data_IF_643953061287
#
_entry.id   IF_643953061287
#
_cell.length_a   1.000
_cell.length_b   1.000
_cell.length_c   1.000
_cell.angle_alpha   90.00
_cell.angle_beta   90.00
_cell.angle_gamma   90.00
#
_symmetry.space_group_name_H-M   'P 1'
#
loop_
_entity.id
_entity.type
_entity.pdbx_description
1 polymer ?
#
# COMPACT_ATOMS: atom_id res chain seq x y z
N UNK A 1 29.16 -4.57 18.34
CA UNK A 1 29.81 -5.65 18.67
C UNK A 1 29.22 -6.56 17.49
N UNK A 2 29.75 -7.79 16.58
CA UNK A 2 28.31 -8.62 15.93
C UNK A 2 28.22 -9.88 16.42
N UNK A 3 27.40 -10.28 16.64
CA UNK A 3 27.08 -11.64 17.07
C UNK A 3 27.17 -12.85 16.24
N UNK A 4 27.35 -13.94 16.73
CA UNK A 4 27.22 -15.10 15.98
C UNK A 4 26.80 -16.16 16.44
N UNK A 5 26.34 -17.30 16.05
CA UNK A 5 25.33 -18.44 16.42
C UNK A 5 24.79 -18.94 15.29
N UNK A 6 23.98 -20.61 15.78
CA UNK A 6 22.68 -20.86 15.12
C UNK A 6 21.59 -20.40 15.92
N UNK A 7 20.58 -20.52 15.42
CA UNK A 7 18.94 -19.93 15.54
C UNK A 7 17.97 -21.12 15.53
N UNK A 8 18.59 -22.17 15.08
CA UNK A 8 17.87 -23.42 15.00
C UNK A 8 17.75 -24.56 16.16
N UNK A 9 18.44 -24.43 16.84
CA UNK A 9 18.21 -24.65 18.46
C UNK A 9 17.18 -24.06 19.07
N UNK A 10 16.84 -22.96 18.91
CA UNK A 10 16.37 -22.35 19.95
C UNK A 10 14.79 -22.67 19.60
N UNK A 11 14.07 -23.63 20.09
CA UNK A 11 12.69 -23.95 19.67
C UNK A 11 11.63 -23.78 20.73
N UNK A 12 11.94 -23.37 21.73
CA UNK A 12 11.25 -22.93 22.62
C UNK A 12 11.07 -21.28 22.55
N UNK A 13 11.81 -20.76 21.70
CA UNK A 13 11.89 -19.69 21.55
C UNK A 13 10.45 -18.72 20.99
N UNK A 14 10.11 -17.54 21.39
CA UNK A 14 8.35 -16.84 20.57
C UNK A 14 8.91 -15.51 20.47
N UNK A 15 9.91 -15.15 20.30
CA UNK A 15 10.38 -13.52 19.80
C UNK A 15 11.95 -14.11 19.47
N UNK A 16 11.96 -14.26 17.96
CA UNK A 16 13.84 -13.55 17.46
C UNK A 16 13.70 -12.10 16.81
N UNK A 17 14.61 -11.61 18.00
CA UNK A 17 15.10 -10.23 17.07
C UNK A 17 16.76 -9.96 16.88
N UNK A 18 16.76 -9.63 15.84
CA UNK A 18 18.10 -9.16 15.41
C UNK A 18 18.15 -8.12 15.07
N UNK A 19 19.21 -7.05 15.28
CA UNK A 19 19.29 -6.16 14.49
C UNK A 19 20.29 -5.50 14.26
N UNK A 20 20.93 -4.92 13.51
CA UNK A 20 22.34 -4.36 13.07
C UNK A 20 22.68 -5.67 11.93
N UNK A 21 24.32 -5.67 11.61
CA UNK A 21 24.79 -6.86 10.65
C UNK A 21 25.38 -7.61 11.68
N UNK A 22 25.01 -8.95 11.60
CA UNK A 22 25.57 -10.35 12.39
C UNK A 22 25.56 -11.21 11.50
N UNK A 23 26.87 -12.04 11.96
CA UNK A 23 27.04 -13.50 11.36
C UNK A 23 25.89 -14.50 12.34
N UNK A 24 24.73 -14.16 12.20
CA UNK A 24 23.84 -14.61 12.92
C UNK A 24 23.04 -15.94 11.44
N UNK A 25 23.03 -17.07 12.03
CA UNK A 25 22.85 -18.31 10.57
C UNK A 25 21.68 -19.29 11.50
N UNK A 26 21.33 -20.37 10.46
CA UNK A 26 20.26 -21.08 11.04
C UNK A 26 18.75 -21.06 10.42
N UNK A 27 17.91 -22.01 10.45
CA UNK A 27 16.36 -22.24 9.65
C UNK A 27 15.65 -21.60 10.59
N UNK A 28 14.34 -21.14 10.49
CA UNK A 28 13.76 -20.31 11.28
C UNK A 28 12.68 -21.51 10.91
N UNK A 29 12.70 -22.50 10.25
CA UNK A 29 11.26 -23.56 9.98
C UNK A 29 10.65 -24.50 11.48
N UNK A 30 12.03 -24.73 12.44
CA UNK A 30 11.40 -25.77 13.24
C UNK A 30 11.04 -24.56 14.55
N UNK A 31 11.14 -23.44 14.51
CA UNK A 31 10.74 -22.34 15.83
C UNK A 31 9.51 -22.27 15.34
N UNK A 32 8.81 -23.27 16.00
CA UNK A 32 7.19 -23.35 15.36
C UNK A 32 6.52 -22.41 16.72
N UNK A 33 7.12 -22.40 18.21
CA UNK A 33 6.91 -21.23 19.19
C UNK A 33 7.02 -19.44 19.00
N UNK A 34 7.35 -19.78 17.71
CA UNK A 34 7.42 -18.02 17.20
C UNK A 34 6.43 -17.54 17.12
N UNK A 35 6.08 -16.36 17.94
CA UNK A 35 4.56 -15.18 17.74
C UNK A 35 5.32 -13.73 16.80
N UNK A 36 7.09 -13.62 17.35
CA UNK A 36 7.44 -12.70 16.45
C UNK A 36 8.59 -12.89 16.21
N UNK A 37 8.89 -12.21 15.15
CA UNK A 37 10.17 -11.88 14.43
C UNK A 37 10.41 -10.46 14.04
N UNK A 38 11.59 -9.95 14.06
CA UNK A 38 12.19 -9.31 13.94
C UNK A 38 13.37 -9.08 13.27
N UNK A 39 13.89 -8.62 11.73
CA UNK A 39 15.86 -9.14 11.07
C UNK A 39 15.80 -8.17 10.57
N UNK A 40 16.50 -7.28 11.02
CA UNK A 40 16.92 -6.14 10.29
C UNK A 40 18.92 -6.14 10.34
N UNK A 41 19.05 -5.36 8.68
CA UNK A 41 20.16 -5.36 8.31
C UNK A 41 20.82 -6.50 7.41
N UNK A 42 22.03 -6.91 7.68
CA UNK A 42 22.76 -7.90 6.80
C UNK A 42 22.95 -8.85 7.70
N UNK A 43 21.85 -10.07 7.00
CA UNK A 43 22.06 -11.47 8.58
C UNK A 43 21.44 -12.66 7.32
N UNK A 44 22.14 -14.00 7.86
CA UNK A 44 21.94 -14.97 6.74
C UNK A 44 20.89 -15.67 7.20
N UNK A 45 20.26 -15.41 8.51
CA UNK A 45 18.67 -16.23 8.58
C UNK A 45 18.16 -16.87 7.67
N UNK A 46 18.10 -18.32 7.08
CA UNK A 46 17.04 -18.88 6.56
C UNK A 46 15.96 -19.45 7.33
N UNK A 47 15.06 -20.28 6.26
CA UNK A 47 13.90 -21.07 6.63
C UNK A 47 11.92 -20.55 6.08
N UNK A 48 11.58 -21.37 6.14
CA UNK A 48 10.09 -20.54 5.63
C UNK A 48 9.59 -20.56 7.31
N UNK A 49 8.54 -19.65 6.64
CA UNK A 49 7.37 -18.92 7.66
C UNK A 49 6.45 -19.73 7.69
N UNK A 50 6.27 -20.83 6.72
CA UNK A 50 4.91 -21.63 6.31
C UNK A 50 4.90 -22.00 7.62
N UNK A 51 5.29 -23.13 8.72
CA UNK A 51 5.29 -23.74 9.68
C UNK A 51 4.57 -22.87 11.03
N UNK A 52 4.97 -21.64 10.65
CA UNK A 52 4.83 -20.74 12.30
C UNK A 52 3.21 -19.89 12.16
N UNK A 53 2.31 -20.67 12.62
CA UNK A 53 0.81 -20.92 12.37
C UNK A 53 0.65 -19.59 13.51
N UNK A 54 1.40 -19.62 14.86
CA UNK A 54 1.43 -18.89 15.76
C UNK A 54 1.88 -17.40 15.55
N UNK A 55 2.54 -17.19 14.21
CA UNK A 55 3.15 -15.57 14.40
C UNK A 55 2.24 -14.89 14.06
N UNK A 56 1.98 -13.79 15.13
CA UNK A 56 1.37 -12.49 14.97
C UNK A 56 2.27 -11.15 14.27
N UNK A 57 3.52 -10.99 14.39
CA UNK A 57 4.24 -10.47 13.70
C UNK A 57 5.40 -10.58 12.75
N UNK A 58 5.65 -10.44 11.68
CA UNK A 58 6.84 -10.72 11.01
C UNK A 58 6.96 -9.62 10.32
N UNK A 59 8.63 -9.03 10.83
CA UNK A 59 9.66 -7.79 10.33
C UNK A 59 11.04 -8.17 10.08
N UNK A 60 11.09 -8.24 8.41
CA UNK A 60 12.43 -8.65 7.99
C UNK A 60 12.49 -7.39 7.01
N UNK A 61 13.62 -6.81 7.10
CA UNK A 61 14.01 -5.96 5.95
C UNK A 61 15.57 -6.11 6.21
N UNK A 62 16.38 -5.72 5.24
CA UNK A 62 18.16 -5.66 4.86
C UNK A 62 18.35 -6.81 3.97
N UNK A 63 19.38 -7.42 3.77
CA UNK A 63 19.90 -8.23 3.21
C UNK A 63 19.61 -9.73 4.15
N UNK A 64 18.80 -9.77 4.39
CA UNK A 64 18.05 -11.48 4.59
C UNK A 64 17.78 -12.57 4.15
N UNK A 65 17.57 -13.25 3.86
CA UNK A 65 16.82 -14.29 2.90
C UNK A 65 15.78 -15.27 3.83
N UNK A 66 14.58 -14.83 3.97
CA UNK A 66 13.80 -15.27 4.66
C UNK A 66 12.30 -15.93 2.98
N UNK A 67 12.06 -17.14 2.81
CA UNK A 67 11.04 -17.86 2.34
C UNK A 67 10.18 -18.20 2.94
N UNK A 68 9.09 -19.05 2.43
CA UNK A 68 8.14 -19.92 2.28
C UNK A 68 6.62 -18.87 1.87
N UNK A 69 5.78 -19.83 2.19
CA UNK A 69 4.48 -19.54 2.21
C UNK A 69 3.90 -18.96 3.31
N UNK A 70 2.62 -17.28 2.84
CA UNK A 70 2.27 -16.83 4.49
C UNK A 70 0.97 -17.48 4.50
N UNK A 71 0.02 -18.57 3.68
CA UNK A 71 -1.14 -18.48 3.50
C UNK A 71 -1.84 -18.93 4.35
N UNK A 72 -0.41 -19.86 5.32
CA UNK A 72 -0.93 -20.36 6.83
C UNK A 72 -0.92 -19.81 7.99
N UNK A 73 -0.28 -18.51 7.83
CA UNK A 73 -0.17 -17.17 9.02
C UNK A 73 -0.98 -16.40 9.35
N UNK A 74 -2.63 -17.20 9.76
CA UNK A 74 -3.82 -16.52 9.72
C UNK A 74 -3.73 -15.24 10.64
N UNK A 75 -3.15 -15.81 11.88
CA UNK A 75 -2.92 -15.40 13.05
C UNK A 75 -1.76 -13.69 13.36
N UNK A 76 -1.60 -13.72 11.30
CA UNK A 76 -0.73 -12.52 11.71
C UNK A 76 -1.79 -10.81 11.72
N UNK A 77 -0.84 -10.41 12.30
CA UNK A 77 -1.88 -8.57 12.30
C UNK A 77 -0.92 -7.88 11.91
N UNK A 78 0.85 -8.13 11.77
CA UNK A 78 1.79 -6.95 10.94
C UNK A 78 2.79 -8.01 10.24
N UNK A 79 2.74 -7.45 8.93
CA UNK A 79 3.33 -8.06 8.06
C UNK A 79 4.47 -6.77 7.22
N UNK A 80 5.60 -7.06 7.63
CA UNK A 80 7.04 -6.18 6.97
C UNK A 80 7.90 -7.09 6.18
N UNK A 81 8.45 -7.17 5.19
CA UNK A 81 9.45 -7.23 4.46
C UNK A 81 9.59 -6.61 3.19
N UNK A 82 11.15 -6.34 3.27
CA UNK A 82 12.01 -5.46 2.48
C UNK A 82 13.28 -6.26 2.26
N UNK A 83 13.67 -5.72 0.64
CA UNK A 83 15.17 -6.62 0.53
C UNK A 83 15.14 -7.69 -0.75
N UNK A 84 15.69 -8.35 -0.56
CA UNK A 84 16.04 -9.38 -1.43
C UNK A 84 15.43 -10.86 -0.97
N UNK A 85 14.45 -10.13 -0.29
CA UNK A 85 13.38 -11.46 0.64
C UNK A 85 12.71 -12.76 -0.80
N UNK A 86 12.22 -13.94 -0.59
CA UNK A 86 11.80 -14.68 -1.49
C UNK A 86 10.09 -14.80 -0.75
N UNK A 87 9.36 -14.46 -0.50
CA UNK A 87 8.44 -14.67 0.27
C UNK A 87 6.94 -14.76 -0.33
N UNK A 88 6.55 -15.47 -0.51
CA UNK A 88 5.52 -15.93 -1.33
C UNK A 88 4.02 -16.08 -0.85
N UNK A 89 3.23 -16.97 -1.33
CA UNK A 89 2.01 -16.78 -1.27
C UNK A 89 0.96 -15.62 -1.15
N UNK A 90 -0.37 -16.03 -0.96
CA UNK A 90 -1.68 -15.48 -1.20
C UNK A 90 -1.72 -14.95 0.18
N UNK A 91 -2.20 -13.51 0.00
CA UNK A 91 -2.56 -12.77 1.36
C UNK A 91 -4.09 -13.03 1.75
N UNK A 92 -4.90 -13.80 0.69
CA UNK A 92 -6.14 -13.52 1.07
C UNK A 92 -7.06 -14.11 2.21
N UNK A 93 -5.97 -14.77 2.66
CA UNK A 93 -6.75 -15.42 3.99
C UNK A 93 -6.26 -14.88 5.40
N UNK A 94 -5.36 -13.71 5.30
CA UNK A 94 -4.48 -13.31 6.43
C UNK A 94 -5.72 -12.07 6.79
N UNK A 95 -6.97 -12.28 7.15
CA UNK A 95 -7.95 -10.95 7.54
C UNK A 95 -7.52 -10.16 8.96
N UNK A 96 -6.94 -11.22 9.77
CA UNK A 96 -6.03 -10.64 11.22
C UNK A 96 -5.16 -8.91 10.61
N UNK A 97 -4.78 -9.18 9.35
CA UNK A 97 -3.79 -8.06 9.04
C UNK A 97 -4.20 -6.66 9.23
N UNK A 98 -3.43 -5.86 10.13
CA UNK A 98 -3.95 -4.39 10.06
C UNK A 98 -2.88 -3.42 9.45
N UNK A 99 -1.43 -4.15 9.53
CA UNK A 99 -0.49 -3.80 8.53
C UNK A 99 0.20 -4.52 7.26
N UNK A 100 0.47 -4.27 6.50
CA UNK A 100 0.85 -5.11 5.20
C UNK A 100 2.19 -3.77 4.72
N UNK A 101 2.93 -4.03 4.62
CA UNK A 101 4.23 -3.89 3.88
C UNK A 101 5.66 -4.36 3.34
N UNK A 102 5.72 -4.13 1.60
CA UNK A 102 5.97 -5.27 1.08
C UNK A 102 6.87 -4.61 -0.27
N UNK A 103 8.05 -4.29 0.22
CA UNK A 103 9.26 -3.97 -0.98
C UNK A 103 10.13 -4.50 -1.15
N UNK A 104 10.87 -4.43 -2.60
CA UNK A 104 12.06 -5.04 -3.20
C UNK A 104 11.31 -6.22 -4.00
N UNK A 105 12.16 -7.37 -4.20
CA UNK A 105 12.05 -8.50 -5.08
C UNK A 105 11.44 -9.95 -4.62
N UNK A 106 9.96 -9.07 -3.55
CA UNK A 106 9.02 -10.23 -3.03
C UNK A 106 8.39 -10.59 -3.66
N UNK A 107 7.78 -11.75 -3.92
CA UNK A 107 6.28 -12.34 -4.80
C UNK A 107 5.33 -12.63 -3.85
N UNK A 108 4.50 -11.60 -3.38
CA UNK A 108 3.47 -11.46 -2.43
C UNK A 108 2.15 -11.44 -3.72
N UNK A 109 1.18 -12.02 -3.45
CA UNK A 109 -0.04 -11.87 -4.53
C UNK A 109 -1.11 -12.22 -3.61
N UNK A 110 -2.20 -12.23 -4.30
CA UNK A 110 -3.40 -12.59 -3.36
C UNK A 110 -4.45 -11.37 -3.31
N UNK A 111 -5.88 -11.25 -3.12
CA UNK A 111 -7.17 -10.89 -3.29
C UNK A 111 -6.34 -9.89 -1.54
N UNK A 112 -6.81 -8.59 -2.06
CA UNK A 112 -6.64 -7.75 -0.52
C UNK A 112 -8.64 -7.47 -0.30
N UNK A 113 -9.28 -7.90 -0.97
CA UNK A 113 -11.10 -7.69 -0.57
C UNK A 113 -11.37 -8.24 1.32
N UNK A 114 -10.84 -9.25 1.70
CA UNK A 114 -11.07 -9.65 2.65
C UNK A 114 -10.41 -8.94 3.88
N UNK A 115 -8.91 -8.15 3.70
CA UNK A 115 -8.78 -7.60 4.58
C UNK A 115 -9.13 -6.29 5.31
N UNK A 116 -10.28 -6.25 5.33
CA UNK A 116 -11.06 -5.09 6.14
C UNK A 116 -10.64 -4.35 7.38
N UNK A 117 -9.73 -5.08 8.15
CA UNK A 117 -9.06 -4.50 9.20
C UNK A 117 -7.83 -4.11 8.84
N UNK A 118 -7.17 -3.49 7.67
CA UNK A 118 -6.26 -3.04 7.18
C UNK A 118 -6.32 -1.80 7.18
N UNK A 119 -5.44 -1.25 7.83
CA UNK A 119 -4.82 0.52 8.28
C UNK A 119 -4.04 1.08 7.23
N UNK A 120 -3.09 0.22 6.86
CA UNK A 120 -1.95 0.47 6.50
C UNK A 120 -1.79 -0.51 5.12
N UNK A 121 -1.57 -0.23 3.71
CA UNK A 121 -1.27 -1.33 2.55
C UNK A 121 -0.26 -0.38 2.14
N UNK A 122 0.92 -1.08 2.12
CA UNK A 122 2.00 -0.89 1.00
C UNK A 122 2.58 -2.01 0.41
N UNK A 123 2.75 -1.98 -0.93
CA UNK A 123 3.13 -2.88 -1.77
C UNK A 123 4.06 -2.12 -3.23
N UNK A 124 5.57 -2.61 -3.45
CA UNK A 124 6.06 -2.18 -4.80
C UNK A 124 6.89 -3.36 -4.95
N UNK A 125 7.50 -2.95 -5.98
CA UNK A 125 8.40 -4.05 -6.66
C UNK A 125 7.39 -4.97 -7.41
N UNK A 126 8.16 -6.30 -7.08
CA UNK A 126 7.75 -7.41 -8.06
C UNK A 126 6.29 -8.08 -7.51
N UNK A 127 5.89 -7.63 -6.67
CA UNK A 127 4.57 -8.02 -5.92
C UNK A 127 3.27 -7.69 -6.92
N UNK A 128 2.28 -8.57 -6.47
CA UNK A 128 1.34 -8.91 -7.53
C UNK A 128 0.06 -8.72 -6.34
N UNK A 129 0.06 -8.13 -5.86
CA UNK A 129 -1.59 -8.16 -5.15
C UNK A 129 -2.67 -7.53 -6.32
N UNK A 130 -4.09 -8.36 -6.02
CA UNK A 130 -5.30 -7.60 -6.74
C UNK A 130 -6.15 -7.68 -5.66
N UNK A 131 -7.53 -7.63 -6.15
CA UNK A 131 -8.75 -7.58 -5.83
C UNK A 131 -9.80 -5.83 -5.52
N UNK A 132 -10.50 -5.94 -4.57
CA UNK A 132 -11.13 -5.01 -4.60
C UNK A 132 -10.74 -4.21 -3.61
N UNK A 133 -10.89 -2.96 -3.14
CA UNK A 133 -10.27 -2.12 -2.37
C UNK A 133 -11.58 -1.60 -1.52
N UNK A 134 -12.90 -1.92 -1.43
CA UNK A 134 -14.12 -1.11 -1.30
C UNK A 134 -14.32 -1.79 0.38
N UNK A 135 -13.92 -2.86 0.89
CA UNK A 135 -14.44 -3.07 1.91
C UNK A 135 -12.96 -2.79 2.73
N UNK A 136 -11.64 -1.73 2.53
CA UNK A 136 -10.80 -1.16 3.30
C UNK A 136 -11.08 -0.22 3.69
N UNK A 137 -12.11 0.32 4.37
CA UNK A 137 -12.57 1.65 4.88
C UNK A 137 -12.25 2.18 6.13
N UNK A 138 -11.49 1.74 6.92
CA UNK A 138 -10.54 2.11 7.50
C UNK A 138 -9.20 2.19 7.26
N UNK A 139 -8.65 2.11 6.29
CA UNK A 139 -7.51 1.99 5.64
C UNK A 139 -6.67 3.89 5.43
N UNK A 140 -6.14 4.20 6.07
CA UNK A 140 -5.22 5.40 6.07
C UNK A 140 -4.24 5.42 5.23
N UNK A 141 -3.50 4.51 4.76
CA UNK A 141 -2.49 4.04 3.58
C UNK A 141 -2.65 3.19 2.56
N UNK A 142 -3.34 3.48 1.36
CA UNK A 142 -2.31 2.72 0.53
C UNK A 142 -1.44 3.43 -0.79
N UNK A 143 -0.60 2.87 -0.73
CA UNK A 143 0.86 2.73 -1.41
C UNK A 143 0.74 1.58 -2.41
N UNK A 144 0.07 1.58 -3.07
CA UNK A 144 0.50 0.36 -4.45
C UNK A 144 1.19 0.53 -5.90
N UNK A 145 2.54 0.27 -5.89
CA UNK A 145 3.04 0.56 -7.10
C UNK A 145 3.69 -0.40 -7.98
N UNK A 146 3.68 -0.92 -9.06
CA UNK A 146 4.15 -1.78 -10.08
C UNK A 146 2.71 -3.12 -10.48
N UNK A 147 3.43 -4.10 -10.21
CA UNK A 147 2.37 -4.93 -11.74
C UNK A 147 1.09 -5.29 -10.34
N UNK A 148 0.66 -4.39 -9.49
CA UNK A 148 -0.44 -5.05 -8.71
C UNK A 148 -2.05 -4.71 -9.99
N UNK A 149 -2.77 -5.56 -9.46
CA UNK A 149 -4.44 -5.10 -10.31
C UNK A 149 -5.30 -5.28 -9.24
N UNK A 150 -5.20 -4.12 -8.19
CA UNK A 150 -6.18 -3.64 -7.71
C UNK A 150 -7.66 -2.66 -8.49
N UNK A 151 -8.51 -3.35 -7.58
CA UNK A 151 -9.96 -2.63 -8.14
C UNK A 151 -10.94 -2.11 -7.26
N UNK A 152 -12.07 -1.51 -7.43
CA UNK A 152 -13.17 -1.29 -6.62
C UNK A 152 -12.80 0.03 -6.65
N UNK A 153 -13.99 1.21 -6.03
CA UNK A 153 -14.52 2.15 -5.36
C UNK A 153 -13.65 2.64 -4.59
N UNK A 154 -12.90 4.08 -4.97
CA UNK A 154 -12.90 4.49 -3.38
C UNK A 154 -13.77 5.49 -2.34
N UNK A 155 -14.88 5.54 -3.39
CA UNK A 155 -16.35 5.85 -2.40
C UNK A 155 -15.95 5.31 -1.29
N UNK A 156 -16.31 6.21 0.33
CA UNK A 156 -16.19 5.63 1.61
C UNK A 156 -15.05 5.51 1.79
N UNK A 157 -14.04 5.46 1.78
CA UNK A 157 -12.52 5.31 2.28
C UNK A 157 -12.05 6.66 2.53
N UNK A 158 -13.00 6.74 4.20
CA UNK A 158 -13.11 8.54 4.48
C UNK A 158 -12.03 8.63 5.71
N UNK A 159 -10.90 7.44 5.84
CA UNK A 159 -9.71 6.83 6.67
C UNK A 159 -8.40 7.34 5.64
N UNK A 160 -8.70 7.60 4.43
CA UNK A 160 -7.55 7.92 3.56
C UNK A 160 -6.68 9.18 3.75
N UNK A 161 -5.36 8.84 4.36
CA UNK A 161 -4.74 10.15 4.44
C UNK A 161 -3.45 10.33 2.77
N UNK A 162 -3.11 8.69 2.62
CA UNK A 162 -2.78 8.64 1.85
C UNK A 162 -2.93 7.77 0.53
N UNK A 163 -3.04 8.16 -0.56
CA UNK A 163 -3.76 7.46 -1.56
C UNK A 163 -2.48 7.30 -2.82
N UNK A 164 -1.99 6.44 -3.42
CA UNK A 164 -0.72 6.10 -4.22
C UNK A 164 -0.85 4.98 -4.62
N UNK A 165 -1.89 5.24 -5.78
CA UNK A 165 -1.92 3.79 -7.04
C UNK A 165 -1.40 4.22 -8.61
N UNK A 166 -0.11 2.92 -8.69
CA UNK A 166 0.36 3.72 -9.69
C UNK A 166 0.22 1.87 -10.49
N UNK A 167 0.01 1.95 -12.09
CA UNK A 167 0.31 0.90 -12.87
C UNK A 167 -0.80 -0.03 -13.05
N UNK A 168 -1.15 -0.98 -13.23
CA UNK A 168 -2.20 -1.59 -14.14
C UNK A 168 -3.47 -2.19 -13.15
N UNK A 169 -3.91 -0.95 -12.40
CA UNK A 169 -4.73 -1.39 -11.42
C UNK A 169 -6.22 -0.36 -12.00
N UNK A 170 -7.15 -0.39 -11.70
CA UNK A 170 -8.45 0.38 -12.02
C UNK A 170 -9.48 0.83 -10.95
N UNK A 171 -8.74 1.80 -10.34
CA UNK A 171 -9.60 2.30 -9.11
C UNK A 171 -10.29 3.03 -9.62
N UNK A 172 -11.43 3.32 -9.51
CA UNK A 172 -12.75 4.74 -9.52
C UNK A 172 -13.86 5.05 -8.57
N UNK A 173 -14.30 5.94 -8.57
CA UNK A 173 -15.32 6.56 -7.58
C UNK A 173 -14.59 7.94 -7.70
N UNK A 174 -15.30 8.57 -7.13
CA UNK A 174 -15.43 9.97 -6.58
C UNK A 174 -14.85 10.88 -5.63
N UNK A 175 -13.63 11.40 -5.77
CA UNK A 175 -12.58 11.65 -5.15
C UNK A 175 -13.20 13.04 -4.52
N UNK A 176 -13.91 13.55 -4.50
CA UNK A 176 -14.80 14.52 -3.80
C UNK A 176 -15.06 14.02 -2.37
N UNK A 177 -14.97 12.34 -2.38
CA UNK A 177 -15.70 11.97 -0.92
C UNK A 177 -14.42 11.77 -0.14
N UNK A 178 -13.24 11.95 -0.66
CA UNK A 178 -12.57 11.57 0.25
C UNK A 178 -11.25 12.67 0.53
N UNK A 179 -11.45 13.62 0.71
CA UNK A 179 -10.46 15.26 0.29
C UNK A 179 -9.99 15.50 2.11
N UNK A 180 -10.73 14.94 2.50
CA UNK A 180 -10.91 16.26 4.08
C UNK A 180 -9.79 15.01 4.66
N UNK A 181 -8.64 15.62 5.38
CA UNK A 181 -7.45 14.55 5.58
C UNK A 181 -6.37 14.28 5.17
N UNK A 182 -6.73 14.86 3.71
CA UNK A 182 -5.62 13.58 2.55
C UNK A 182 -4.32 14.52 2.42
N UNK A 183 -3.14 13.86 2.35
CA UNK A 183 -1.94 14.44 2.21
C UNK A 183 -1.37 13.96 1.06
N UNK A 184 -1.91 12.96 -0.15
CA UNK A 184 -1.78 12.63 -1.41
C UNK A 184 -2.72 11.49 -1.89
N UNK A 185 -2.86 12.40 -3.37
CA UNK A 185 -3.97 11.84 -3.96
C UNK A 185 -2.42 11.91 -5.42
N UNK A 186 -2.50 10.27 -5.57
CA UNK A 186 -1.97 9.68 -7.10
C UNK A 186 -2.23 8.44 -7.39
N UNK A 187 -2.88 9.29 -8.39
CA UNK A 187 -4.00 7.73 -9.38
C UNK A 187 -3.31 7.93 -10.74
N UNK A 188 -2.37 6.99 -10.96
CA UNK A 188 -1.90 6.86 -13.05
C UNK A 188 -1.95 5.74 -13.22
N UNK A 189 -1.95 4.97 -14.50
CA UNK A 189 -2.18 4.15 -15.23
C UNK A 189 -3.65 3.63 -15.64
N UNK A 190 -3.72 2.44 -15.15
CA UNK A 190 -5.16 2.09 -15.73
C UNK A 190 -6.44 2.75 -14.80
N UNK A 191 -6.27 3.51 -14.27
CA UNK A 191 -7.12 3.93 -13.33
C UNK A 191 -8.52 4.58 -13.95
N UNK A 192 -9.84 4.44 -13.56
CA UNK A 192 -11.08 4.90 -14.15
C UNK A 192 -11.29 6.16 -13.09
N UNK A 193 -11.27 7.59 -13.62
CA UNK A 193 -11.67 8.82 -12.82
C UNK A 193 -12.34 9.67 -13.52
N UNK A 194 -13.61 9.20 -14.11
CA UNK A 194 -14.70 9.52 -14.36
C UNK A 194 -15.68 10.39 -13.90
N UNK A 195 -15.77 10.54 -12.35
CA UNK A 195 -16.85 11.70 -11.60
C UNK A 195 -16.20 12.42 -10.58
N UNK A 196 -16.56 13.38 -10.97
CA UNK A 196 -16.61 14.68 -9.40
C UNK A 196 -17.38 15.15 -8.91
N UNK A 197 -17.96 15.23 -8.54
CA UNK A 197 -19.36 15.58 -7.50
C UNK A 197 -18.63 16.82 -6.33
N UNK A 198 -18.34 18.31 -7.92
CA UNK A 198 -18.33 19.52 -7.04
C UNK A 198 -18.99 19.97 -5.43
N UNK A 199 -17.97 21.22 -4.44
CA UNK A 199 -18.51 21.12 -3.44
C UNK A 199 -17.32 20.61 -2.27
N UNK A 200 -16.01 19.73 -2.79
CA UNK A 200 -15.02 19.13 -2.31
C UNK A 200 -14.32 20.14 -1.33
N UNK A 201 -14.01 19.84 0.09
CA UNK A 201 -13.49 21.11 0.55
C UNK A 201 -11.96 20.09 0.71
N UNK A 202 -10.86 21.08 0.20
CA UNK A 202 -9.62 20.25 0.32
C UNK A 202 -8.80 21.27 0.85
N UNK A 203 -7.82 20.10 2.02
CA UNK A 203 -6.61 20.11 2.53
C UNK A 203 -5.42 20.15 2.07
N UNK A 204 -3.95 21.03 2.95
CA UNK A 204 -2.85 20.87 2.25
C UNK A 204 -2.26 20.03 1.77
N UNK A 205 -2.31 19.21 0.45
CA UNK A 205 -2.82 18.01 -1.05
C UNK A 205 -1.87 17.92 -1.75
N UNK A 206 -1.15 16.71 -1.94
CA UNK A 206 -0.71 16.80 -3.49
C UNK A 206 -1.37 15.84 -4.40
N UNK A 207 -1.82 16.55 -5.59
CA UNK A 207 -2.98 15.84 -6.16
C UNK A 207 -1.90 15.34 -7.79
N UNK A 208 -2.02 14.30 -7.90
CA UNK A 208 -1.73 13.79 -9.33
C UNK A 208 -2.90 12.88 -9.78
N UNK A 209 -3.99 13.29 -10.74
CA UNK A 209 -4.71 12.33 -11.22
C UNK A 209 -4.58 12.06 -13.16
N UNK A 210 -3.94 11.02 -13.23
CA UNK A 210 -3.72 10.55 -14.82
C UNK A 210 -4.65 9.63 -14.85
N UNK A 211 -5.94 9.74 -15.48
CA UNK A 211 -6.78 8.47 -15.90
C UNK A 211 -6.75 7.74 -17.14
N UNK A 212 -6.51 6.69 -17.22
CA UNK A 212 -6.48 5.79 -18.40
C UNK A 212 -7.42 6.08 -19.99
N UNK A 213 -7.11 5.93 -20.71
CA UNK A 213 -6.87 5.80 -21.88
C UNK A 213 -9.01 5.79 -21.93
N UNK A 214 -9.55 7.43 -22.08
CA UNK A 214 -11.16 6.73 -22.21
C UNK A 214 -12.16 7.03 -20.89
N UNK A 215 -11.02 7.23 -19.86
CA UNK A 215 -11.78 6.86 -18.29
C UNK A 215 -10.99 8.51 -17.51
N UNK A 216 -11.47 9.76 -18.30
CA UNK A 216 -11.03 10.78 -17.36
C UNK A 216 -12.43 11.56 -17.34
N UNK A 217 -12.10 12.67 -16.75
CA UNK A 217 -13.13 13.67 -16.22
C UNK A 217 -13.31 14.48 -17.46
N UNK A 218 -14.95 14.90 -17.55
CA UNK A 218 -15.51 15.50 -18.39
C UNK A 218 -15.02 17.43 -18.03
N UNK A 219 -15.00 18.26 -18.50
CA UNK A 219 -15.14 19.65 -18.58
C UNK A 219 -15.63 20.31 -17.79
N UNK A 220 -16.93 19.22 -16.90
CA UNK A 220 -18.13 20.37 -16.47
C UNK A 220 -16.99 19.33 -14.64
N UNK A 221 -16.33 18.28 -14.90
CA UNK A 221 -15.94 17.81 -13.83
C UNK A 221 -14.39 18.56 -13.40
N UNK A 222 -13.99 18.84 -14.53
CA UNK A 222 -12.51 19.49 -14.61
C UNK A 222 -13.03 20.94 -14.05
N UNK A 223 -13.66 21.58 -14.12
CA UNK A 223 -13.90 23.03 -13.86
C UNK A 223 -14.33 22.84 -12.11
N UNK A 224 -15.12 22.25 -12.25
CA UNK A 224 -15.69 22.01 -10.56
C UNK A 224 -14.39 21.60 -9.53
N UNK A 225 -13.56 20.78 -10.04
CA UNK A 225 -12.64 20.37 -9.26
C UNK A 225 -11.80 21.54 -9.30
N UNK A 226 -11.49 22.22 -10.37
CA UNK A 226 -10.19 23.46 -9.75
C UNK A 226 -11.42 24.49 -9.17
N UNK A 227 -12.46 24.77 -9.12
CA UNK A 227 -13.19 25.34 -8.53
C UNK A 227 -13.05 25.34 -7.19
N UNK A 228 -13.11 24.16 -6.78
CA UNK A 228 -12.86 23.84 -5.34
C UNK A 228 -11.87 24.06 -4.51
N UNK A 229 -10.57 23.76 -5.36
CA UNK A 229 -9.27 24.06 -4.71
C UNK A 229 -9.36 25.21 -4.83
N UNK A 230 -9.70 25.92 -5.62
CA UNK A 230 -9.53 27.16 -5.55
C UNK A 230 -10.15 27.85 -4.32
N UNK A 231 -11.04 27.57 -4.36
CA UNK A 231 -12.51 28.43 -3.03
C UNK A 231 -11.05 27.47 -2.17
N UNK A 232 -10.74 26.37 -1.48
CA UNK A 232 -10.33 25.69 -0.21
C UNK A 232 -8.82 26.65 -0.36
N UNK A 233 -8.36 27.29 -1.23
CA UNK A 233 -6.99 27.97 -1.04
C UNK A 233 -5.63 27.20 -1.22
N UNK A 234 -5.90 26.24 -1.89
CA UNK A 234 -4.54 24.95 -2.09
C UNK A 234 -3.39 25.97 -2.54
N UNK A 235 -2.54 26.02 -1.54
CA UNK A 235 -1.38 26.65 -2.57
C UNK A 235 -0.32 26.31 -2.02
N UNK A 236 1.51 25.86 -2.66
CA UNK A 236 2.37 25.33 -2.98
C UNK A 236 2.49 23.79 -2.73
N UNK A 237 1.60 23.14 -2.95
CA UNK A 237 2.22 21.67 -3.84
C UNK A 237 1.49 21.15 -5.06
N UNK A 238 2.43 20.59 -5.74
CA UNK A 238 2.17 19.84 -7.43
C UNK A 238 0.76 19.89 -7.14
N UNK A 239 -0.37 20.23 -8.16
CA UNK A 239 -1.69 20.02 -8.86
C UNK A 239 -1.19 19.47 -10.33
N UNK A 240 -1.84 17.81 -10.24
CA UNK A 240 -1.52 17.83 -12.17
C UNK A 240 -2.32 16.71 -12.35
N UNK A 241 -3.32 17.36 -13.79
CA UNK A 241 -4.49 16.77 -14.12
C UNK A 241 -4.40 16.52 -15.68
N UNK A 242 -4.02 15.15 -15.76
CA UNK A 242 -3.57 15.06 -16.93
C UNK A 242 -4.26 13.18 -17.26
N UNK A 243 -3.59 12.98 -18.64
CA UNK A 243 -4.28 12.00 -19.55
C UNK A 243 -5.19 11.96 -20.37
N UNK A 244 -6.85 11.39 -19.74
CA UNK A 244 -7.93 11.61 -20.56
C UNK A 244 -8.86 12.45 -20.43
N UNK A 245 -8.37 13.23 -19.22
CA UNK A 245 -9.36 14.22 -18.61
C UNK A 245 -9.54 15.38 -19.65
N UNK A 246 -10.66 15.71 -20.18
CA UNK A 246 -11.14 16.86 -21.13
C UNK A 246 -9.84 18.44 -20.32
N UNK A 247 -9.85 19.16 -21.36
CA UNK A 247 -9.11 20.48 -20.89
C UNK A 247 -10.79 21.11 -20.35
N UNK A 248 -9.77 22.26 -19.16
CA UNK A 248 -10.84 22.99 -18.70
C UNK A 248 -11.43 24.13 -19.83
N UNK A 249 -12.53 24.87 -19.17
CA UNK A 249 -13.53 25.68 -19.54
C UNK A 249 -12.74 26.84 -19.18
N UNK A 250 -13.65 28.13 -19.62
CA UNK A 250 -13.91 29.87 -19.11
C UNK A 250 -14.70 29.53 -17.58
N UNK A 251 -15.32 28.63 -17.56
CA UNK A 251 -16.22 28.34 -16.46
C UNK A 251 -15.36 28.67 -14.70
N UNK A 252 -13.86 28.26 -15.21
CA UNK A 252 -12.61 27.89 -13.90
C UNK A 252 -11.57 29.13 -14.03
N UNK A 253 -11.72 30.05 -14.95
CA UNK A 253 -10.74 31.50 -15.01
C UNK A 253 -10.56 31.64 -14.14
N UNK A 254 -11.09 32.11 -13.45
CA UNK A 254 -11.18 32.77 -11.62
C UNK A 254 -10.44 31.45 -10.94
N UNK A 255 -10.27 30.86 -11.08
CA UNK A 255 -9.08 29.96 -10.05
C UNK A 255 -7.86 29.45 -11.01
N UNK A 256 -7.42 30.14 -11.93
CA UNK A 256 -6.46 29.88 -12.72
C UNK A 256 -4.87 30.49 -11.72
N UNK A 257 -5.19 31.08 -10.54
CA UNK A 257 -3.71 31.16 -9.46
C UNK A 257 -2.85 30.26 -9.75
N UNK A 258 -2.89 28.72 -9.61
CA UNK A 258 -1.70 28.27 -9.22
C UNK A 258 -1.44 26.63 -9.61
N UNK A 259 -2.82 26.71 -10.84
CA UNK A 259 -2.80 25.10 -11.46
C UNK A 259 -1.72 24.96 -12.80
N UNK A 260 -1.07 24.20 -12.93
CA UNK A 260 -0.07 23.93 -14.46
C UNK A 260 -0.51 22.52 -14.82
#
# INVERSE_FOLDING_TARGET
ASLSGDVAQLTSCDYLGIDGDNTISGSIAGLTSLTRIRILGSNTVTGSVAALTSLTYLYVTGSTTISGSVVGLTSLTFLTVGGTNTLTGSVAGLTSLTFISVVGFNTLSGSVAALTSLSYLLSSGTNTLSGSIEGLTVCGTINVTGNNTLTGSITGMTSLILLNVVGNNTLSGDISTITTGMSLVNLAGDNQMEVYTGGATWEDISVTIKPAAGYGYDETEIDNLLIDMNDSSITGKPITLTGSSAPRSSASDTAKGEFQ
#
